data_IF_975816925781
#
_entry.id   IF_975816925781
#
_cell.length_a   1.000
_cell.length_b   1.000
_cell.length_c   1.000
_cell.angle_alpha   90.00
_cell.angle_beta   90.00
_cell.angle_gamma   90.00
#
_symmetry.space_group_name_H-M   'P 1'
#
loop_
_entity.id
_entity.type
_entity.pdbx_description
1 polymer ?
#
# COMPACT_ATOMS: atom_id res chain seq x y z
N UNK A 1 -13.46 22.93 12.01
CA UNK A 1 -14.37 23.06 13.10
C UNK A 1 -15.10 21.43 13.03
N UNK A 2 -14.46 20.87 14.12
CA UNK A 2 -14.69 19.68 14.50
C UNK A 2 -16.38 19.40 14.68
N UNK A 3 -16.91 17.94 13.93
CA UNK A 3 -18.63 17.38 13.98
C UNK A 3 -18.17 16.77 15.56
N UNK A 4 -19.06 17.81 16.78
CA UNK A 4 -19.12 16.91 17.61
C UNK A 4 -18.92 15.51 17.94
N UNK A 5 -19.31 14.85 17.20
CA UNK A 5 -20.33 13.78 17.09
C UNK A 5 -19.04 12.77 17.21
N UNK A 6 -17.97 12.94 16.31
CA UNK A 6 -16.59 12.58 16.10
C UNK A 6 -15.75 12.63 16.75
N UNK A 7 -15.92 13.66 18.02
CA UNK A 7 -14.94 13.88 18.95
C UNK A 7 -16.10 13.06 20.04
N UNK A 8 -16.82 12.33 20.32
CA UNK A 8 -17.63 12.23 21.29
C UNK A 8 -17.68 10.14 20.70
N UNK A 9 -17.68 9.90 20.00
CA UNK A 9 -17.28 8.60 19.03
C UNK A 9 -15.77 8.47 19.60
N UNK A 10 -14.87 9.18 19.70
CA UNK A 10 -13.40 9.36 20.16
C UNK A 10 -13.11 9.30 21.20
N UNK A 11 -14.31 9.67 22.07
CA UNK A 11 -14.04 9.42 23.86
C UNK A 11 -14.67 7.98 24.04
N UNK A 12 -15.82 7.72 23.44
CA UNK A 12 -16.45 6.67 24.11
C UNK A 12 -15.65 5.61 23.68
N UNK A 13 -14.88 5.45 22.42
CA UNK A 13 -13.93 4.54 21.95
C UNK A 13 -12.92 4.74 23.01
N UNK A 14 -12.58 5.69 23.75
CA UNK A 14 -11.19 5.50 24.65
C UNK A 14 -11.47 4.95 25.78
N UNK A 15 -12.85 4.88 26.47
CA UNK A 15 -13.57 4.48 27.67
C UNK A 15 -13.84 2.80 27.34
N UNK A 16 -14.42 1.88 26.15
CA UNK A 16 -14.31 0.87 26.17
C UNK A 16 -12.97 0.01 26.10
N UNK A 17 -12.35 1.11 25.94
CA UNK A 17 -10.89 0.15 25.92
C UNK A 17 -10.20 -0.20 27.34
N UNK A 18 -10.11 1.34 27.79
CA UNK A 18 -9.95 1.33 29.19
C UNK A 18 -10.66 0.22 30.46
N UNK A 19 -11.73 -0.05 29.68
CA UNK A 19 -12.80 -0.87 30.65
C UNK A 19 -12.65 -2.64 30.40
N UNK A 20 -11.89 -2.94 29.05
CA UNK A 20 -11.07 -3.78 28.70
C UNK A 20 -9.66 -4.75 29.47
N UNK A 21 -8.91 -3.28 29.75
CA UNK A 21 -7.93 -3.37 30.47
C UNK A 21 -8.15 -3.40 31.59
N UNK A 22 -8.98 -3.41 32.31
CA UNK A 22 -9.01 -3.00 33.75
C UNK A 22 -9.65 -4.53 33.76
N UNK A 23 -10.59 -4.86 33.25
CA UNK A 23 -11.09 -6.10 33.61
C UNK A 23 -10.18 -7.89 33.72
N UNK A 24 -8.71 -7.21 33.33
CA UNK A 24 -7.63 -8.58 33.25
C UNK A 24 -6.69 -8.32 34.26
N UNK A 25 -6.79 -7.98 35.68
CA UNK A 25 -5.89 -7.59 36.79
C UNK A 25 -5.64 -9.45 37.47
N UNK A 26 -4.68 -10.14 36.42
CA UNK A 26 -4.17 -11.20 36.94
C UNK A 26 -2.77 -11.00 37.92
N UNK A 27 -3.34 -10.82 39.17
CA UNK A 27 -1.92 -10.74 40.35
C UNK A 27 -0.69 -11.40 40.01
N UNK A 28 0.32 -10.32 39.52
CA UNK A 28 1.69 -11.33 39.39
C UNK A 28 2.09 -11.34 40.95
N UNK A 29 2.76 -11.97 41.47
CA UNK A 29 3.05 -11.83 43.13
C UNK A 29 4.98 -11.87 42.46
N UNK A 30 5.05 -10.34 43.26
CA UNK A 30 6.82 -9.62 43.00
C UNK A 30 7.55 -10.56 43.82
N UNK A 31 8.38 -11.26 43.06
CA UNK A 31 9.68 -12.02 43.97
C UNK A 31 10.92 -10.50 43.99
N UNK A 32 11.06 -9.99 45.03
CA UNK A 32 12.44 -8.98 45.08
C UNK A 32 13.47 -10.06 44.87
N UNK A 33 13.96 -10.70 43.53
CA UNK A 33 15.52 -11.06 43.20
C UNK A 33 16.45 -10.21 42.94
N UNK A 34 17.39 -9.44 43.58
CA UNK A 34 18.36 -8.76 42.98
C UNK A 34 19.12 -9.55 42.18
N UNK A 35 19.48 -9.62 40.77
CA UNK A 35 20.33 -10.48 40.04
C UNK A 35 21.12 -9.58 38.89
N UNK A 36 22.18 -9.78 39.10
CA UNK A 36 23.64 -9.12 38.57
C UNK A 36 23.53 -9.72 37.29
N UNK A 37 23.26 -8.64 36.04
CA UNK A 37 23.36 -8.33 34.74
C UNK A 37 24.50 -8.95 34.45
N UNK A 38 24.56 -10.16 33.97
CA UNK A 38 25.67 -11.01 33.12
C UNK A 38 25.32 -11.53 31.76
N UNK A 39 26.02 -11.24 31.49
CA UNK A 39 25.75 -11.64 29.11
C UNK A 39 25.15 -12.72 29.36
N UNK A 40 24.06 -12.75 29.00
CA UNK A 40 23.31 -13.83 28.35
C UNK A 40 23.64 -13.44 26.43
N UNK A 41 24.17 -14.44 25.84
CA UNK A 41 24.42 -14.15 24.63
C UNK A 41 22.82 -14.97 23.71
N UNK A 42 22.29 -13.76 22.84
CA UNK A 42 21.60 -13.86 21.92
C UNK A 42 21.01 -15.19 21.40
N UNK A 43 19.97 -15.83 22.36
CA UNK A 43 18.61 -16.56 21.55
C UNK A 43 17.62 -15.79 21.59
N UNK A 44 17.34 -15.47 20.38
CA UNK A 44 16.33 -14.61 20.68
C UNK A 44 14.76 -15.62 19.86
N UNK A 45 14.36 -15.63 21.44
CA UNK A 45 13.05 -16.75 20.71
C UNK A 45 12.05 -15.73 19.32
N UNK A 46 11.48 -16.48 18.59
CA UNK A 46 10.76 -15.67 17.88
C UNK A 46 9.59 -15.58 18.56
N UNK A 47 9.11 -14.74 19.19
CA UNK A 47 8.27 -14.79 20.20
C UNK A 47 7.29 -13.99 19.13
N UNK A 48 5.95 -14.71 18.92
CA UNK A 48 4.91 -14.35 17.77
C UNK A 48 4.04 -12.93 18.37
N UNK A 49 4.30 -11.99 17.66
CA UNK A 49 4.01 -10.46 18.28
C UNK A 49 2.60 -10.32 17.22
N UNK A 50 1.71 -10.44 18.54
CA UNK A 50 0.15 -10.46 17.67
C UNK A 50 -0.35 -8.89 17.33
N UNK A 51 -0.47 -8.55 16.33
CA UNK A 51 -0.94 -7.37 15.90
C UNK A 51 -2.38 -7.33 16.62
N UNK A 52 -2.87 -6.70 17.32
CA UNK A 52 -4.34 -6.69 17.68
C UNK A 52 -5.32 -5.80 17.04
N UNK A 53 -5.10 -4.29 16.69
CA UNK A 53 -5.61 -3.69 15.83
C UNK A 53 -4.74 -2.41 15.36
N UNK A 54 -4.78 -2.72 13.94
CA UNK A 54 -4.39 -1.25 12.98
C UNK A 54 -5.71 -0.51 12.61
N UNK A 55 -5.83 0.58 13.02
CA UNK A 55 -6.97 1.36 12.10
C UNK A 55 -6.16 2.52 11.32
N UNK A 56 -6.70 3.14 10.68
CA UNK A 56 -6.03 4.36 9.36
C UNK A 56 -7.08 5.39 9.73
N UNK A 57 -6.84 6.75 10.34
CA UNK A 57 -7.80 8.22 10.04
C UNK A 57 -6.93 8.98 9.27
N UNK A 58 -8.04 9.35 7.98
CA UNK A 58 -7.43 10.61 7.15
C UNK A 58 -8.21 12.06 7.98
N UNK A 59 -7.59 13.08 7.81
CA UNK A 59 -8.47 14.08 8.07
C UNK A 59 -7.66 14.99 7.07
N UNK A 60 -8.41 15.69 6.01
CA UNK A 60 -8.23 16.64 5.34
C UNK A 60 -8.90 17.82 5.71
N UNK A 61 -7.72 18.71 5.64
CA UNK A 61 -8.34 20.14 5.61
C UNK A 61 -7.89 21.17 4.68
N UNK A 62 -8.81 21.30 4.34
CA UNK A 62 -9.21 22.06 3.08
C UNK A 62 -8.19 23.88 3.52
N UNK A 63 -8.67 24.32 4.78
CA UNK A 63 -8.22 25.33 4.58
C UNK A 63 -6.43 25.49 4.84
N UNK A 64 -5.77 25.03 5.33
CA UNK A 64 -4.07 24.51 5.62
C UNK A 64 -3.60 23.83 4.53
N UNK A 65 -4.94 23.37 3.21
CA UNK A 65 -4.14 23.02 2.31
C UNK A 65 -3.23 21.06 2.90
N UNK A 66 -3.70 20.97 3.73
CA UNK A 66 -2.94 19.73 4.46
C UNK A 66 -3.57 18.81 4.84
N UNK A 67 -3.42 17.23 4.46
CA UNK A 67 -3.85 15.72 5.29
C UNK A 67 -2.61 15.70 5.93
N UNK A 68 -3.71 15.07 7.11
CA UNK A 68 -3.14 14.26 8.19
C UNK A 68 -3.69 13.30 7.73
N UNK A 69 -2.64 12.02 7.94
CA UNK A 69 -3.22 10.77 8.58
C UNK A 69 -2.25 9.89 9.00
N UNK A 70 -3.78 9.47 10.42
CA UNK A 70 -2.95 8.92 11.43
C UNK A 70 -3.67 7.44 11.44
N UNK A 71 -2.25 6.90 11.31
CA UNK A 71 -1.92 5.04 11.70
C UNK A 71 -2.09 4.38 13.34
N UNK A 72 -2.66 4.15 13.47
CA UNK A 72 -2.77 3.57 15.01
C UNK A 72 -2.55 1.93 14.65
N UNK A 73 -1.24 1.73 15.44
CA UNK A 73 -0.89 0.06 15.71
C UNK A 73 -1.02 -0.32 16.92
N UNK A 74 -1.72 -1.10 17.24
CA UNK A 74 -1.84 -1.91 18.83
C UNK A 74 -0.81 -3.32 19.01
N UNK A 75 -0.37 -3.40 19.27
CA UNK A 75 0.79 -4.71 19.12
C UNK A 75 1.07 -5.00 20.43
N UNK A 76 0.60 -6.53 21.17
CA UNK A 76 0.45 -7.48 21.88
C UNK A 76 1.60 -8.39 21.92
N UNK A 77 2.86 -8.08 22.80
CA UNK A 77 4.09 -8.75 22.68
C UNK A 77 3.47 -9.76 24.43
N UNK A 78 4.90 -10.75 24.46
CA UNK A 78 4.92 -11.13 25.80
C UNK A 78 5.03 -10.60 27.19
N UNK A 79 5.42 -9.22 27.03
CA UNK A 79 5.94 -8.46 28.24
C UNK A 79 4.79 -7.15 27.81
N UNK A 80 3.93 -7.05 26.99
CA UNK A 80 3.55 -5.99 27.25
C UNK A 80 2.34 -5.08 26.05
N UNK A 81 1.86 -4.23 26.03
CA UNK A 81 1.42 -4.04 25.13
C UNK A 81 2.23 -2.63 24.65
N UNK A 82 2.07 -2.53 23.13
CA UNK A 82 2.72 -1.38 22.56
C UNK A 82 1.78 -0.45 21.63
N UNK A 83 1.51 0.52 22.22
CA UNK A 83 0.73 1.49 20.92
C UNK A 83 1.98 2.41 20.20
N UNK A 84 1.87 2.25 18.71
CA UNK A 84 2.42 2.98 18.27
C UNK A 84 1.48 3.87 17.13
N UNK A 85 1.06 5.03 17.23
CA UNK A 85 0.71 6.29 16.54
C UNK A 85 2.02 6.65 14.83
N UNK A 86 1.00 6.91 14.18
CA UNK A 86 2.32 7.09 12.94
C UNK A 86 1.54 8.38 12.34
N UNK A 87 2.02 9.85 12.18
CA UNK A 87 1.23 10.65 12.02
C UNK A 87 2.43 10.93 10.67
N UNK A 88 1.56 11.33 9.37
CA UNK A 88 1.86 11.56 8.07
C UNK A 88 1.26 12.50 7.58
N UNK A 89 1.80 13.62 7.51
CA UNK A 89 1.53 15.13 7.23
C UNK A 89 1.48 14.98 5.62
N UNK A 90 0.53 15.45 4.73
CA UNK A 90 0.76 15.66 3.36
C UNK A 90 0.15 16.54 2.58
N UNK A 91 0.37 17.07 1.38
CA UNK A 91 0.04 18.30 0.82
C UNK A 91 -1.50 17.89 0.37
N UNK A 92 -1.96 19.03 0.16
CA UNK A 92 -3.45 18.08 -0.28
C UNK A 92 -3.54 18.87 -1.40
N UNK A 93 -3.72 19.11 -2.83
CA UNK A 93 -3.43 19.75 -3.87
C UNK A 93 -5.30 19.91 -4.61
N UNK A 94 -5.39 20.97 -5.16
CA UNK A 94 -6.50 20.63 -6.72
C UNK A 94 -5.87 19.73 -7.73
N UNK A 95 -7.17 18.79 -7.98
CA UNK A 95 -7.07 18.39 -9.56
C UNK A 95 -6.16 19.24 -10.87
N UNK A 96 -6.32 20.24 -10.39
CA UNK A 96 -6.24 22.32 -11.12
C UNK A 96 -4.88 21.81 -11.28
N UNK A 97 -3.72 21.14 -10.04
CA UNK A 97 -2.24 21.29 -9.49
C UNK A 97 -1.76 20.92 -10.96
N UNK A 98 -0.56 21.85 -11.17
CA UNK A 98 0.08 21.29 -12.60
C UNK A 98 0.78 19.88 -12.87
N UNK A 99 0.74 19.31 -11.54
CA UNK A 99 1.49 17.47 -11.71
C UNK A 99 0.12 16.63 -12.13
N UNK A 100 -1.31 16.61 -11.54
CA UNK A 100 -2.62 16.31 -11.99
C UNK A 100 -2.94 16.25 -13.36
N UNK A 101 -2.78 18.04 -13.39
CA UNK A 101 -3.47 18.55 -14.78
C UNK A 101 -2.38 17.59 -15.99
N UNK A 102 -1.08 17.62 -15.65
CA UNK A 102 -0.06 16.93 -16.93
C UNK A 102 -0.76 15.08 -17.10
N UNK A 103 -1.10 14.60 -16.22
CA UNK A 103 -1.23 13.58 -15.33
C UNK A 103 -2.41 12.84 -16.09
N UNK A 104 -3.81 14.08 -16.37
CA UNK A 104 -4.81 13.90 -16.52
C UNK A 104 -5.07 14.12 -18.22
N UNK A 105 -4.16 15.33 -18.85
CA UNK A 105 -4.09 15.83 -20.37
C UNK A 105 -3.34 14.35 -20.61
N UNK A 106 -2.58 13.67 -20.38
CA UNK A 106 -1.57 12.86 -20.79
C UNK A 106 -2.40 11.88 -20.81
N UNK A 107 -3.49 11.15 -19.99
CA UNK A 107 -4.10 10.22 -19.81
C UNK A 107 -5.53 10.69 -21.57
N UNK A 108 -5.79 11.72 -21.37
CA UNK A 108 -6.94 11.98 -22.48
C UNK A 108 -5.85 11.81 -24.42
N UNK A 109 -4.63 12.31 -23.89
CA UNK A 109 -4.00 12.51 -25.41
C UNK A 109 -3.84 10.72 -25.80
N UNK A 110 -3.96 9.26 -25.00
CA UNK A 110 -3.77 8.25 -25.10
C UNK A 110 -5.52 7.81 -25.67
N UNK A 111 -6.60 7.80 -24.27
CA UNK A 111 -7.80 8.02 -25.02
C UNK A 111 -8.39 8.70 -26.32
N UNK A 112 -7.94 9.50 -26.47
CA UNK A 112 -8.34 10.29 -27.86
C UNK A 112 -7.16 9.66 -29.01
N UNK A 113 -6.80 8.80 -28.81
CA UNK A 113 -5.41 7.86 -30.15
C UNK A 113 -4.73 9.04 -30.51
N UNK A 114 -4.15 9.83 -29.78
CA UNK A 114 -3.34 11.25 -30.46
C UNK A 114 -1.83 10.67 -29.88
N UNK A 115 -1.12 9.80 -29.26
CA UNK A 115 0.01 9.42 -28.81
C UNK A 115 -0.50 7.97 -28.44
N UNK A 116 0.65 7.26 -29.48
CA UNK A 116 0.78 5.80 -29.19
C UNK A 116 1.64 5.33 -27.15
N UNK A 117 0.97 4.42 -27.28
CA UNK A 117 1.10 4.24 -25.68
C UNK A 117 2.97 4.05 -25.73
N UNK A 118 3.84 4.17 -26.86
CA UNK A 118 5.04 4.08 -26.11
C UNK A 118 5.74 5.44 -26.26
N UNK A 119 5.12 5.92 -26.94
CA UNK A 119 5.71 7.80 -27.44
C UNK A 119 5.71 8.11 -25.78
N UNK A 120 4.18 7.47 -25.47
CA UNK A 120 3.57 8.46 -23.87
C UNK A 120 4.75 8.67 -22.86
N UNK A 121 5.56 7.52 -22.48
CA UNK A 121 6.61 7.14 -21.65
C UNK A 121 7.97 7.88 -22.05
N UNK A 122 8.48 8.79 -23.64
CA UNK A 122 9.49 8.76 -23.54
C UNK A 122 9.63 10.53 -23.07
N UNK A 123 8.77 11.45 -23.03
CA UNK A 123 8.71 12.87 -22.16
C UNK A 123 8.27 12.96 -21.06
N UNK A 124 7.40 11.84 -20.63
CA UNK A 124 6.73 12.16 -19.81
C UNK A 124 7.27 12.15 -18.47
N UNK A 125 8.83 11.19 -18.14
CA UNK A 125 9.35 11.37 -16.74
C UNK A 125 9.68 13.06 -16.59
N UNK A 126 10.77 13.06 -18.05
CA UNK A 126 11.32 15.10 -17.62
C UNK A 126 10.31 15.90 -17.25
N UNK A 127 9.40 15.75 -18.07
CA UNK A 127 8.12 17.07 -17.77
C UNK A 127 7.30 16.85 -16.26
N UNK A 128 7.31 15.63 -15.92
CA UNK A 128 7.25 15.14 -14.44
C UNK A 128 8.40 15.94 -13.44
N UNK A 129 9.49 15.51 -13.85
CA UNK A 129 10.77 15.79 -13.21
C UNK A 129 10.81 16.98 -12.99
N UNK A 130 10.86 18.22 -14.59
CA UNK A 130 10.68 19.60 -14.00
C UNK A 130 9.37 20.40 -13.17
N UNK A 131 8.13 19.91 -13.32
CA UNK A 131 7.55 20.44 -12.33
C UNK A 131 8.07 19.64 -10.70
N UNK A 132 8.67 18.71 -10.55
CA UNK A 132 9.16 18.87 -8.87
C UNK A 132 10.20 19.53 -9.17
N UNK A 133 11.05 19.78 -9.53
CA UNK A 133 11.96 20.93 -9.77
C UNK A 133 11.46 22.33 -9.73
N UNK A 134 10.11 22.77 -9.95
CA UNK A 134 9.58 24.01 -10.28
C UNK A 134 8.26 23.59 -8.94
N UNK A 135 8.65 23.03 -7.80
CA UNK A 135 7.91 23.48 -6.33
C UNK A 135 6.51 22.30 -6.06
N UNK A 136 6.29 21.32 -7.09
CA UNK A 136 5.57 20.68 -6.72
C UNK A 136 5.84 19.51 -5.96
N UNK A 137 5.36 18.71 -5.28
CA UNK A 137 6.20 17.88 -4.32
C UNK A 137 5.66 16.22 -4.77
N UNK A 138 6.20 15.25 -4.91
CA UNK A 138 6.41 13.53 -4.87
C UNK A 138 4.95 13.18 -3.92
N UNK A 139 4.93 13.74 -2.83
CA UNK A 139 3.75 13.64 -1.50
C UNK A 139 2.46 14.20 -1.91
N UNK A 140 2.65 15.00 -2.89
CA UNK A 140 1.01 15.44 -2.96
C UNK A 140 0.21 14.73 -3.41
N UNK A 141 -1.32 14.91 -2.35
CA UNK A 141 -2.38 14.13 -2.68
C UNK A 141 -3.52 15.09 -3.62
N UNK A 142 -4.34 14.39 -3.51
CA UNK A 142 -5.92 14.63 -4.07
C UNK A 142 -6.49 14.71 -3.08
N UNK A 143 -8.08 15.56 -2.65
CA UNK A 143 -9.03 15.66 -1.67
C UNK A 143 -9.86 13.78 -1.53
N UNK A 144 -9.45 13.54 -2.36
CA UNK A 144 -10.11 12.01 -2.27
C UNK A 144 -8.77 10.96 -1.65
N UNK A 145 -7.53 11.65 -1.68
CA UNK A 145 -6.78 10.45 -0.99
C UNK A 145 -5.73 9.94 -2.35
N UNK A 146 -5.91 10.25 -3.64
CA UNK A 146 -5.73 9.36 -4.47
C UNK A 146 -3.76 10.86 -5.00
N UNK A 147 -2.79 9.76 -4.77
CA UNK A 147 -1.80 10.10 -4.81
C UNK A 147 -1.03 10.36 -6.43
N UNK A 148 -0.20 10.74 -6.49
CA UNK A 148 0.66 11.00 -8.06
C UNK A 148 0.55 9.07 -8.40
N UNK A 149 0.87 8.13 -7.52
CA UNK A 149 1.43 6.91 -7.79
C UNK A 149 0.27 6.42 -7.93
N UNK A 150 -0.98 6.61 -7.30
CA UNK A 150 -2.12 6.15 -7.71
C UNK A 150 -2.60 6.57 -9.49
N UNK A 151 -2.44 7.56 -9.77
CA UNK A 151 -3.17 8.35 -10.82
C UNK A 151 -2.07 7.61 -11.81
N UNK A 152 -0.67 7.55 -11.72
CA UNK A 152 0.55 7.42 -12.55
C UNK A 152 0.10 5.53 -13.02
N UNK A 153 -0.17 4.98 -11.93
CA UNK A 153 -1.08 3.40 -12.25
C UNK A 153 -2.11 3.14 -12.90
N UNK A 154 -3.34 4.37 -12.51
CA UNK A 154 -4.51 4.01 -13.22
C UNK A 154 -4.20 4.37 -14.50
N UNK A 155 -3.36 5.12 -15.24
CA UNK A 155 -2.48 5.34 -17.02
C UNK A 155 -1.92 4.37 -17.26
N UNK A 156 -1.51 3.71 -16.23
CA UNK A 156 0.03 1.93 -16.97
C UNK A 156 -1.04 1.67 -17.62
N UNK A 157 -2.15 1.62 -17.59
CA UNK A 157 -3.86 0.43 -18.07
C UNK A 157 -3.63 0.21 -19.60
N UNK A 158 -2.87 1.58 -20.36
CA UNK A 158 -3.09 2.38 -21.36
C UNK A 158 -1.93 2.14 -22.47
N UNK A 159 -0.76 1.52 -22.18
CA UNK A 159 0.95 1.67 -22.29
C UNK A 159 1.08 0.52 -22.34
N UNK A 160 2.82 0.42 -22.49
CA UNK A 160 3.81 -0.88 -22.36
C UNK A 160 3.86 -0.97 -21.13
N UNK A 161 3.64 -2.03 -20.14
CA UNK A 161 4.26 -3.10 -19.11
C UNK A 161 5.58 -2.77 -18.81
N UNK A 162 6.32 -2.38 -19.86
CA UNK A 162 7.84 -2.73 -19.64
C UNK A 162 7.86 -0.65 -19.29
N UNK A 163 7.52 -0.55 -20.47
CA UNK A 163 7.80 1.47 -20.37
C UNK A 163 7.43 1.55 -19.20
N UNK A 164 6.40 1.36 -18.73
CA UNK A 164 6.02 1.99 -17.54
C UNK A 164 6.64 1.41 -16.47
N UNK A 165 7.17 -0.06 -16.16
CA UNK A 165 8.12 -0.42 -14.87
C UNK A 165 9.21 0.44 -15.12
N UNK A 166 9.96 0.28 -16.52
CA UNK A 166 10.86 1.62 -15.98
C UNK A 166 10.67 2.60 -15.62
N UNK A 167 9.98 3.49 -16.27
CA UNK A 167 9.60 4.63 -15.73
C UNK A 167 9.36 4.81 -14.37
N UNK A 168 8.58 3.97 -13.79
CA UNK A 168 8.30 4.09 -12.36
C UNK A 168 9.25 3.55 -11.08
N UNK A 169 9.61 2.73 -11.54
CA UNK A 169 11.35 2.41 -10.79
C UNK A 169 12.22 3.54 -11.13
N UNK A 170 12.68 4.35 -12.10
CA UNK A 170 13.30 5.84 -12.16
C UNK A 170 13.08 6.61 -11.13
N UNK A 171 11.57 7.15 -11.12
CA UNK A 171 10.49 7.74 -10.19
C UNK A 171 10.80 7.32 -8.78
N UNK A 172 10.89 5.90 -8.82
CA UNK A 172 10.46 5.26 -6.90
C UNK A 172 12.10 5.60 -7.11
N UNK A 173 13.08 5.82 -7.43
CA UNK A 173 14.69 5.50 -6.99
C UNK A 173 14.95 7.37 -6.78
N UNK A 174 14.53 7.93 -7.50
CA UNK A 174 15.13 9.21 -7.46
C UNK A 174 13.75 10.19 -6.21
N UNK A 175 12.67 9.88 -6.18
CA UNK A 175 11.88 10.55 -5.63
C UNK A 175 11.37 9.50 -4.37
N UNK A 176 11.06 10.13 -2.65
CA UNK A 176 10.21 9.53 -1.73
C UNK A 176 8.54 9.75 -2.21
N UNK A 177 8.39 8.53 -2.58
CA UNK A 177 6.45 8.62 -2.48
C UNK A 177 5.65 8.33 -1.64
N UNK A 178 4.93 8.67 -1.24
CA UNK A 178 4.34 8.12 0.03
C UNK A 178 3.38 6.56 -1.07
N UNK A 179 3.95 5.50 -0.63
CA UNK A 179 3.76 4.11 -1.19
C UNK A 179 2.26 3.88 -0.16
N UNK A 180 2.18 4.01 1.11
CA UNK A 180 0.89 3.67 1.47
C UNK A 180 0.03 4.29 2.07
N UNK A 181 0.07 5.21 0.74
CA UNK A 181 -1.27 6.10 1.26
C UNK A 181 -2.87 5.54 0.31
N UNK A 182 -3.87 5.40 1.12
CA UNK A 182 -5.00 5.16 0.66
C UNK A 182 -6.53 6.12 0.02
N UNK A 183 -6.28 5.85 -1.26
CA UNK A 183 -7.09 6.66 -2.38
C UNK A 183 -7.92 6.07 -2.50
N UNK A 184 -9.04 6.42 -3.47
CA UNK A 184 -11.07 5.45 -3.40
C UNK A 184 -10.73 4.19 -3.95
N UNK A 185 -9.80 3.65 -4.74
CA UNK A 185 -9.34 2.30 -4.57
C UNK A 185 -8.44 1.47 -4.01
N UNK A 186 -8.26 1.74 -2.82
CA UNK A 186 -7.76 1.28 -2.00
C UNK A 186 -6.18 1.68 -2.14
N UNK A 187 -4.73 1.05 -2.06
CA UNK A 187 -3.16 1.21 -1.62
C UNK A 187 -2.89 1.49 -3.56
N UNK A 188 -1.90 1.87 -3.66
CA UNK A 188 -0.96 1.68 -4.68
C UNK A 188 -1.02 0.10 -5.14
N UNK A 189 -0.39 -0.33 -4.17
CA UNK A 189 -0.44 -2.13 -4.38
C UNK A 189 -1.65 -2.45 -4.59
N UNK A 190 -2.77 -2.18 -3.90
CA UNK A 190 -4.18 -2.89 -4.80
C UNK A 190 -4.34 -2.53 -6.10
N UNK A 191 -4.55 -1.32 -6.52
CA UNK A 191 -4.38 -0.60 -7.97
C UNK A 191 -3.46 -1.73 -8.86
N UNK A 192 -2.33 -1.71 -8.40
CA UNK A 192 -1.14 -2.48 -9.23
C UNK A 192 -1.49 -4.12 -9.42
N UNK A 193 -2.06 -4.46 -8.21
CA UNK A 193 -2.74 -6.06 -8.18
C UNK A 193 -3.66 -6.04 -9.58
N UNK A 194 -4.97 -4.85 -9.10
CA UNK A 194 -5.80 -4.74 -9.95
C UNK A 194 -6.01 -4.70 -11.57
N UNK A 195 -5.03 -3.88 -11.89
CA UNK A 195 -3.87 -3.50 -12.93
C UNK A 195 -3.70 -4.63 -13.90
N UNK A 196 -3.14 -5.49 -13.09
CA UNK A 196 -2.17 -6.24 -13.48
C UNK A 196 -3.17 -7.82 -14.07
N UNK A 197 -4.57 -7.94 -13.17
CA UNK A 197 -5.18 -8.44 -13.57
C UNK A 197 -5.70 -8.65 -14.65
N UNK A 198 -6.18 -7.25 -15.16
CA UNK A 198 -7.17 -6.97 -16.18
C UNK A 198 -6.10 -6.26 -17.37
N UNK A 199 -4.91 -6.34 -16.95
CA UNK A 199 -4.22 -6.52 -18.38
C UNK A 199 -3.87 -7.63 -18.88
N UNK A 200 -3.84 -8.45 -17.85
CA UNK A 200 -3.00 -9.98 -18.03
C UNK A 200 -4.43 -10.97 -18.79
N UNK A 201 -5.71 -10.54 -18.66
CA UNK A 201 -7.10 -10.75 -19.43
C UNK A 201 -7.06 -10.46 -20.42
N UNK A 202 -6.59 -9.18 -20.89
CA UNK A 202 -6.47 -8.47 -22.06
C UNK A 202 -5.55 -9.18 -22.57
N UNK A 203 -4.21 -9.19 -22.75
CA UNK A 203 -2.81 -9.69 -23.13
C UNK A 203 -2.00 -10.30 -22.66
N UNK A 204 -2.29 -11.70 -22.66
CA UNK A 204 -1.78 -12.86 -21.95
C UNK A 204 -0.02 -12.98 -22.40
N UNK A 205 0.38 -12.66 -21.96
CA UNK A 205 1.90 -12.65 -22.13
C UNK A 205 3.16 -12.69 -21.03
N UNK A 206 3.55 -13.38 -20.94
CA UNK A 206 4.91 -13.80 -19.64
C UNK A 206 5.58 -12.42 -19.31
N UNK A 207 5.89 -11.72 -20.71
CA UNK A 207 6.69 -10.18 -19.89
C UNK A 207 5.58 -9.79 -19.49
N UNK A 208 4.76 -9.09 -19.46
CA UNK A 208 3.71 -8.46 -18.74
C UNK A 208 3.48 -8.45 -17.46
N UNK A 209 3.43 -9.77 -17.35
CA UNK A 209 3.16 -10.45 -15.76
C UNK A 209 5.00 -10.21 -15.02
N UNK A 210 5.90 -10.71 -15.72
CA UNK A 210 7.18 -10.66 -14.86
C UNK A 210 7.43 -8.51 -14.92
N UNK A 211 7.30 -8.37 -15.56
CA UNK A 211 7.05 -6.48 -15.33
C UNK A 211 6.11 -6.51 -13.74
N UNK A 212 4.79 -6.11 -14.59
CA UNK A 212 4.11 -6.38 -12.69
C UNK A 212 4.17 -6.80 -11.92
N UNK A 213 5.59 -7.81 -11.48
CA UNK A 213 6.06 -8.40 -10.78
C UNK A 213 7.09 -7.65 -9.92
N UNK A 214 7.77 -7.29 -10.94
CA UNK A 214 9.03 -6.56 -10.77
C UNK A 214 8.30 -5.33 -9.89
N UNK A 215 7.38 -4.37 -10.44
CA UNK A 215 6.90 -3.13 -10.11
C UNK A 215 6.58 -3.16 -8.89
N UNK A 216 5.63 -4.70 -8.52
CA UNK A 216 4.95 -5.06 -7.04
C UNK A 216 6.46 -5.34 -6.14
N UNK A 217 7.33 -6.22 -6.23
CA UNK A 217 8.05 -6.41 -5.52
C UNK A 217 9.31 -5.07 -5.08
N UNK A 218 9.37 -4.05 -6.31
CA UNK A 218 10.03 -2.75 -5.93
C UNK A 218 9.61 -2.01 -5.17
N UNK A 219 7.88 -1.95 -5.19
CA UNK A 219 7.40 -0.93 -4.24
C UNK A 219 7.01 -1.86 -2.84
N UNK A 220 6.92 -3.25 -2.73
CA UNK A 220 6.82 -3.67 -1.48
C UNK A 220 8.36 -3.73 -0.98
N UNK A 221 9.63 -3.30 -1.67
CA UNK A 221 10.78 -3.07 -0.75
C UNK A 221 11.03 -1.96 -0.55
N UNK A 222 10.30 -0.96 -0.97
CA UNK A 222 10.30 0.44 -0.15
C UNK A 222 8.98 0.61 0.66
N UNK A 223 8.45 -0.91 1.45
CA UNK A 223 7.91 -0.72 2.45
C UNK A 223 6.37 -0.81 2.14
N UNK A 224 5.73 -0.43 0.69
CA UNK A 224 4.19 -0.68 0.45
C UNK A 224 3.62 -1.94 0.65
N UNK A 225 2.85 -1.37 1.15
CA UNK A 225 1.37 -2.64 1.76
C UNK A 225 0.43 -2.71 1.35
N UNK A 226 -0.47 -4.14 1.16
CA UNK A 226 -1.81 -4.02 0.24
C UNK A 226 -2.81 -3.47 1.68
N UNK A 227 -3.96 -2.88 1.25
CA UNK A 227 -4.84 -2.77 2.35
C UNK A 227 -5.38 -4.17 2.72
N UNK A 228 -6.00 -3.78 4.13
CA UNK A 228 -6.53 -5.16 4.87
C UNK A 228 -7.76 -5.86 3.73
N UNK A 229 -8.32 -4.91 3.35
CA UNK A 229 -9.24 -5.44 2.85
C UNK A 229 -8.68 -5.97 1.35
N UNK A 230 -7.71 -5.42 0.95
CA UNK A 230 -7.35 -6.40 -0.59
C UNK A 230 -6.69 -8.03 0.19
N UNK A 231 -6.01 -7.98 1.37
CA UNK A 231 -5.44 -9.08 1.58
C UNK A 231 -6.71 -10.05 2.21
N UNK A 232 -7.71 -9.41 2.73
CA UNK A 232 -8.74 -10.33 3.01
C UNK A 232 -9.60 -11.04 1.89
N UNK A 233 -9.27 -10.29 0.34
CA UNK A 233 -9.98 -10.25 -0.96
C UNK A 233 -8.88 -11.48 -1.08
N UNK A 234 -7.86 -11.25 -1.41
CA UNK A 234 -7.05 -12.44 -1.92
C UNK A 234 -6.45 -13.20 -1.18
N UNK A 235 -6.64 -13.40 -0.15
CA UNK A 235 -6.38 -14.89 0.85
C UNK A 235 -8.06 -15.49 0.63
N UNK A 236 -8.99 -15.14 0.04
CA UNK A 236 -10.13 -15.62 -0.20
C UNK A 236 -9.53 -16.31 -1.40
N UNK A 237 -9.56 -15.58 -2.40
CA UNK A 237 -9.35 -16.44 -3.70
C UNK A 237 -8.13 -17.43 -4.22
N UNK A 238 -7.25 -17.20 -2.99
CA UNK A 238 -6.13 -18.39 -2.77
C UNK A 238 -6.39 -19.64 -2.08
N UNK A 239 -7.45 -19.08 -1.20
CA UNK A 239 -8.01 -20.43 -0.84
C UNK A 239 -9.16 -21.01 -1.79
N UNK A 240 -10.29 -20.25 -2.80
CA UNK A 240 -11.02 -21.30 -3.59
C UNK A 240 -9.60 -22.44 -4.62
N UNK A 241 -8.94 -21.48 -4.93
CA UNK A 241 -7.84 -22.28 -5.85
C UNK A 241 -7.37 -23.27 -5.28
N UNK A 242 -7.18 -23.44 -3.78
CA UNK A 242 -6.30 -24.56 -3.23
C UNK A 242 -7.09 -25.69 -2.94
N UNK A 243 -8.56 -25.14 -3.04
CA UNK A 243 -10.10 -26.40 -2.93
C UNK A 243 -10.92 -27.03 -3.73
N UNK A 244 -10.79 -26.28 -5.39
CA UNK A 244 -11.71 -26.67 -6.05
C UNK A 244 -10.88 -27.93 -6.72
N UNK A 245 -11.18 -29.05 -6.98
CA UNK A 245 -10.44 -29.93 -7.77
C UNK A 245 -11.96 -29.51 -9.41
N UNK A 246 -11.88 -28.37 -9.68
CA UNK A 246 -12.88 -27.96 -10.88
C UNK A 246 -12.03 -27.42 -11.52
N UNK A 247 -12.69 -27.80 -12.89
CA UNK A 247 -11.87 -27.05 -14.18
C UNK A 247 -11.67 -25.45 -15.24
N UNK A 248 -11.03 -25.15 -15.63
CA UNK A 248 -11.68 -24.12 -16.96
C UNK A 248 -11.65 -22.49 -16.09
N UNK A 249 -10.64 -22.47 -15.25
CA UNK A 249 -9.58 -21.02 -15.26
C UNK A 249 -9.01 -21.77 -15.97
N UNK A 250 -8.35 -21.64 -17.16
CA UNK A 250 -7.59 -22.69 -17.91
C UNK A 250 -6.02 -22.01 -17.34
N UNK A 251 -5.98 -20.55 -17.44
CA UNK A 251 -4.63 -19.68 -17.50
C UNK A 251 -3.95 -18.98 -16.49
N UNK A 252 -4.95 -19.09 -15.47
CA UNK A 252 -4.41 -18.89 -14.05
C UNK A 252 -3.72 -19.91 -13.51
N UNK A 253 -4.09 -21.16 -13.56
CA UNK A 253 -3.67 -22.06 -13.24
C UNK A 253 -2.17 -23.02 -14.29
N UNK A 254 -1.65 -21.89 -15.28
CA UNK A 254 -0.70 -22.21 -16.14
C UNK A 254 0.46 -20.64 -15.44
N UNK A 255 -0.36 -19.92 -14.75
CA UNK A 255 0.51 -19.08 -14.17
C UNK A 255 1.81 -19.60 -13.03
N UNK A 256 0.78 -20.52 -12.45
CA UNK A 256 1.20 -21.30 -11.38
C UNK A 256 2.48 -21.72 -11.24
N UNK A 257 3.35 -22.55 -12.41
CA UNK A 257 4.00 -22.73 -12.67
C UNK A 257 5.36 -22.08 -13.06
N UNK A 258 5.17 -21.09 -13.89
CA UNK A 258 5.53 -19.98 -13.91
C UNK A 258 6.34 -19.17 -13.20
N UNK A 259 5.73 -18.88 -11.72
CA UNK A 259 5.48 -18.05 -10.86
C UNK A 259 6.27 -18.78 -9.52
N UNK A 260 6.06 -19.89 -9.51
CA UNK A 260 6.69 -21.07 -8.74
C UNK A 260 7.99 -21.36 -9.23
N UNK A 261 8.52 -21.32 -10.09
CA UNK A 261 10.33 -21.74 -11.03
C UNK A 261 10.76 -20.79 -10.44
N UNK A 262 10.39 -19.35 -10.76
CA UNK A 262 10.84 -18.37 -10.13
C UNK A 262 10.68 -17.67 -9.02
N UNK A 263 10.19 -19.01 -8.02
CA UNK A 263 10.32 -18.05 -6.77
C UNK A 263 9.12 -17.17 -6.03
N UNK A 264 8.24 -16.69 -7.35
CA UNK A 264 7.83 -15.53 -7.22
C UNK A 264 6.15 -15.89 -6.77
N UNK A 265 5.55 -17.15 -6.49
CA UNK A 265 4.17 -17.31 -6.46
C UNK A 265 4.50 -18.01 -4.88
N UNK A 266 6.09 -18.26 -4.26
CA UNK A 266 5.84 -18.76 -3.09
C UNK A 266 5.85 -17.20 -2.38
N UNK A 267 6.99 -16.53 -3.26
CA UNK A 267 6.69 -15.00 -2.86
C UNK A 267 5.46 -14.40 -2.73
N UNK A 268 4.26 -14.45 -3.45
CA UNK A 268 3.24 -13.92 -3.56
C UNK A 268 2.21 -14.85 -2.64
N UNK A 269 2.22 -15.94 -1.99
CA UNK A 269 1.40 -16.80 -1.84
C UNK A 269 1.88 -16.58 0.03
N UNK A 270 3.55 -16.03 0.34
CA UNK A 270 3.53 -16.21 1.77
C UNK A 270 3.43 -15.09 1.74
N UNK A 271 3.16 -13.68 0.81
CA UNK A 271 2.84 -12.43 1.06
C UNK A 271 1.46 -12.47 1.06
N UNK A 272 1.06 -13.24 0.74
CA UNK A 272 -0.71 -13.10 0.85
C UNK A 272 -1.26 -14.50 2.01
N UNK A 273 -0.37 -15.00 2.48
CA UNK A 273 -0.94 -15.87 3.69
C UNK A 273 -0.53 -14.81 4.98
N UNK A 274 -0.28 -14.10 5.30
CA UNK A 274 0.08 -12.73 6.76
C UNK A 274 -1.55 -11.88 6.58
#
# INVERSE_FOLDING_TARGET
>A
MFCPTTLQNLCDQQTTINESVSSNKASCPLSQGKRTWQDASEISPTYETISLFRKSFTFCNRFIKKAIHVNFSLIRGAGGLAISPILTIQTVVSADSPVYRLIAEKKREIEEGRVDGVVYFDDYPNQLENLFRGGSRPSEILPDGTSILHALVENAQYGSATLFGAFLKHLLDKYTFPVNVQGQQGTVLDMIIGSSIIAFDLHPTEDHLIEWSNIFFHLSSKGAMTSPRSQKSIQRRTFCLGSSGVGEHSDFNKLIPVLLKRGSIEAWCRILSF
#
